data_IF_266810778540
#
_entry.id   IF_266810778540
#
_cell.length_a   1.000
_cell.length_b   1.000
_cell.length_c   1.000
_cell.angle_alpha   90.00
_cell.angle_beta   90.00
_cell.angle_gamma   90.00
#
_symmetry.space_group_name_H-M   'P 1'
#
loop_
_entity.id
_entity.type
_entity.pdbx_description
1 polymer ?
#
# COMPACT_ATOMS: atom_id res chain seq x y z
N UNK A 1 -4.31 4.53 2.09
CA UNK A 1 -4.67 3.26 2.38
C UNK A 1 -4.47 2.97 4.28
N UNK A 2 -4.91 2.62 5.01
CA UNK A 2 -4.71 2.25 6.32
C UNK A 2 -4.38 0.53 7.06
N UNK A 3 -4.04 0.71 8.05
CA UNK A 3 -3.72 0.00 9.22
C UNK A 3 -3.45 0.24 10.35
N UNK A 4 -3.71 -0.93 11.49
CA UNK A 4 -3.85 -0.74 12.74
C UNK A 4 -2.25 -1.80 13.00
N UNK A 5 -1.26 -1.11 13.95
CA UNK A 5 -0.23 -1.94 14.17
C UNK A 5 0.12 -1.11 15.47
N UNK A 6 0.64 -2.04 16.48
CA UNK A 6 1.20 -1.80 18.29
C UNK A 6 0.03 -0.58 18.81
N UNK A 7 -1.16 -0.65 18.36
CA UNK A 7 -1.80 0.72 19.56
C UNK A 7 -1.31 2.04 18.35
N UNK A 8 -1.07 2.32 17.30
CA UNK A 8 -0.95 3.09 16.12
C UNK A 8 -1.93 2.74 14.75
N UNK A 9 -2.47 4.19 14.30
CA UNK A 9 -3.02 4.02 13.16
C UNK A 9 -2.27 4.25 11.83
N UNK A 10 -1.93 3.91 10.87
CA UNK A 10 -0.95 4.30 10.22
C UNK A 10 -1.81 4.67 8.81
N UNK A 11 -1.45 5.58 8.10
CA UNK A 11 -1.91 5.70 6.74
C UNK A 11 -0.72 6.18 6.01
N UNK A 12 -1.07 5.79 4.89
CA UNK A 12 0.03 5.93 3.48
C UNK A 12 -0.28 5.50 2.41
N UNK A 13 -0.10 6.59 1.30
CA UNK A 13 -0.94 7.20 0.24
C UNK A 13 -1.93 7.94 0.77
N UNK A 14 -2.50 7.82 -0.59
CA UNK A 14 -3.88 8.80 -1.04
C UNK A 14 -3.80 10.28 -1.73
N UNK A 15 -4.86 10.84 -1.50
CA UNK A 15 -4.69 12.22 -2.27
C UNK A 15 -4.62 13.27 -0.74
N UNK A 16 -3.65 14.39 -1.36
CA UNK A 16 -3.48 15.20 -0.38
C UNK A 16 -3.81 16.81 -0.89
N UNK A 17 -4.22 17.77 0.02
CA UNK A 17 -4.59 19.12 -0.83
C UNK A 17 -2.66 20.01 0.01
N UNK A 18 -2.14 20.58 -1.12
CA UNK A 18 -1.01 21.09 -0.70
C UNK A 18 -1.28 22.79 -0.98
N UNK A 19 -0.74 23.74 -0.22
CA UNK A 19 -1.14 25.17 0.00
C UNK A 19 0.68 25.60 -0.07
N UNK A 20 0.76 26.22 -0.56
CA UNK A 20 2.35 26.94 -0.13
C UNK A 20 1.36 28.43 0.96
N UNK A 21 2.79 28.50 1.55
CA UNK A 21 3.02 29.49 2.63
C UNK A 21 3.45 30.68 2.92
N UNK A 22 3.28 32.01 2.97
CA UNK A 22 4.49 32.43 3.23
C UNK A 22 5.30 32.09 4.88
N UNK A 23 5.86 33.39 4.60
CA UNK A 23 7.35 33.36 6.00
C UNK A 23 6.14 33.44 7.15
N UNK A 24 5.01 33.89 7.32
CA UNK A 24 4.11 33.94 8.29
C UNK A 24 3.32 32.79 8.64
N UNK A 25 3.14 31.83 8.04
CA UNK A 25 2.79 30.35 7.67
C UNK A 25 0.92 30.72 7.37
N UNK A 26 0.67 31.66 6.78
CA UNK A 26 -0.55 32.14 6.37
C UNK A 26 -0.10 31.58 4.75
N UNK A 27 -1.59 30.76 3.78
CA UNK A 27 -1.58 30.02 2.83
C UNK A 27 -1.72 31.47 2.20
N UNK A 28 -0.32 31.75 1.28
CA UNK A 28 -0.19 32.20 -0.06
C UNK A 28 0.79 31.07 -1.32
N UNK A 29 -0.27 30.83 -2.13
CA UNK A 29 -0.22 30.10 -3.46
C UNK A 29 -1.53 30.01 -4.12
N UNK A 30 -0.86 28.73 -5.46
CA UNK A 30 -2.22 27.65 -5.73
C UNK A 30 -2.14 26.79 -5.22
N UNK A 31 -3.83 26.13 -4.58
CA UNK A 31 -3.70 24.87 -4.12
C UNK A 31 -4.03 24.24 -5.22
N UNK A 32 -2.67 23.01 -4.53
CA UNK A 32 -2.82 21.47 -5.75
C UNK A 32 -3.17 20.65 -4.69
N UNK A 33 -3.79 19.44 -5.70
CA UNK A 33 -4.06 18.41 -5.07
C UNK A 33 -3.26 17.37 -5.69
N UNK A 34 -2.69 16.36 -4.98
CA UNK A 34 -0.92 15.14 -5.01
C UNK A 34 -1.67 13.77 -4.42
N UNK A 35 -0.71 13.11 -4.41
CA UNK A 35 -0.29 12.09 -3.70
C UNK A 35 0.21 12.46 -2.17
N UNK A 36 -0.24 11.93 -0.82
CA UNK A 36 0.40 12.11 0.00
C UNK A 36 1.64 11.25 -0.26
N UNK A 37 2.78 12.29 0.46
CA UNK A 37 4.33 11.60 0.33
C UNK A 37 4.54 11.21 1.55
N UNK A 38 3.85 11.79 2.77
CA UNK A 38 4.22 11.26 4.30
C UNK A 38 3.73 10.18 4.81
N UNK A 39 4.33 9.50 5.86
CA UNK A 39 3.68 8.24 6.60
C UNK A 39 2.80 9.26 7.54
N UNK A 40 1.27 8.81 8.07
CA UNK A 40 0.40 9.87 8.86
C UNK A 40 0.19 8.37 9.83
N UNK A 41 0.60 9.15 11.58
CA UNK A 41 0.76 7.71 12.09
C UNK A 41 -0.42 8.80 13.22
N UNK A 42 -1.23 7.96 13.95
CA UNK A 42 -2.45 8.32 15.34
C UNK A 42 -2.13 7.05 16.28
N UNK A 43 -1.73 7.88 17.44
CA UNK A 43 -2.14 7.04 18.33
C UNK A 43 -3.59 6.41 19.00
N UNK A 44 -3.87 5.20 19.25
CA UNK A 44 -4.86 5.05 19.75
C UNK A 44 -5.11 4.46 20.96
N UNK A 45 -4.04 4.62 21.33
CA UNK A 45 -3.84 4.05 23.01
C UNK A 45 -4.42 4.78 24.01
N UNK A 46 -4.77 5.93 23.44
CA UNK A 46 -5.83 7.13 24.24
C UNK A 46 -6.67 8.08 23.52
N UNK A 47 -8.10 7.81 24.30
CA UNK A 47 -8.40 8.57 23.32
C UNK A 47 -8.51 10.75 23.33
N UNK A 48 -8.84 10.56 21.94
CA UNK A 48 -8.47 11.74 21.50
C UNK A 48 -9.94 12.69 21.07
N UNK A 49 -10.22 14.09 21.16
CA UNK A 49 -10.54 14.96 20.01
C UNK A 49 -10.23 15.39 19.12
N UNK A 50 -11.10 15.22 17.90
CA UNK A 50 -10.40 16.09 16.57
C UNK A 50 -10.35 17.40 16.23
N UNK A 51 -11.62 17.91 17.17
CA UNK A 51 -11.46 19.55 17.65
C UNK A 51 -10.30 20.33 18.46
N UNK A 52 -9.93 19.59 19.37
CA UNK A 52 -8.80 19.98 20.36
C UNK A 52 -7.49 19.42 19.92
N UNK A 53 -6.93 18.31 19.36
CA UNK A 53 -6.10 17.78 20.12
C UNK A 53 -5.49 17.21 18.55
N UNK A 54 -4.25 18.03 18.43
CA UNK A 54 -3.10 17.53 17.62
C UNK A 54 -2.48 16.02 17.71
N UNK A 55 -3.03 14.87 17.22
CA UNK A 55 -2.60 13.61 17.87
C UNK A 55 -2.00 13.14 16.54
N UNK A 56 -1.64 13.60 15.22
CA UNK A 56 -1.03 13.27 14.30
C UNK A 56 0.46 13.22 14.28
N UNK A 57 0.89 12.30 14.04
CA UNK A 57 2.83 12.30 13.70
C UNK A 57 2.47 12.02 12.32
N UNK A 58 3.35 13.47 11.41
CA UNK A 58 3.77 13.32 10.19
C UNK A 58 5.35 13.06 9.82
N UNK A 59 5.33 11.54 9.41
CA UNK A 59 6.67 11.30 9.23
C UNK A 59 6.88 11.21 7.73
N UNK A 60 8.66 11.78 7.35
CA UNK A 60 8.57 11.35 6.21
C UNK A 60 9.25 10.45 5.75
N UNK A 61 8.91 9.48 4.42
CA UNK A 61 9.20 8.20 3.67
C UNK A 61 10.71 8.28 3.25
N UNK A 62 10.96 7.12 4.13
CA UNK A 62 12.67 7.04 4.16
C UNK A 62 12.81 5.99 2.87
N UNK A 63 14.47 6.07 2.42
CA UNK A 63 14.90 5.08 1.20
C UNK A 63 14.85 3.58 1.92
N UNK A 64 14.66 2.60 1.24
CA UNK A 64 15.46 0.93 1.79
C UNK A 64 16.74 1.31 1.96
N UNK A 65 17.70 1.27 2.94
CA UNK A 65 18.85 1.45 3.40
C UNK A 65 19.84 0.39 2.99
N UNK A 66 19.43 -0.78 2.36
CA UNK A 66 20.01 -1.75 1.64
C UNK A 66 20.32 -0.79 0.06
N UNK A 67 19.09 -0.69 -0.61
CA UNK A 67 18.86 -0.30 -2.24
C UNK A 67 18.91 1.18 -2.81
N UNK A 68 18.68 1.64 -1.62
CA UNK A 68 18.48 3.53 -1.44
C UNK A 68 17.06 3.80 -2.30
N UNK A 69 16.29 2.70 -2.78
CA UNK A 69 15.29 2.75 -3.26
C UNK A 69 13.65 3.49 -2.19
N UNK A 70 13.23 4.33 -2.62
CA UNK A 70 12.17 4.86 -1.75
C UNK A 70 11.03 3.70 -2.08
N UNK A 71 9.70 3.85 -1.39
CA UNK A 71 8.68 2.82 -1.47
C UNK A 71 7.91 3.63 -2.02
N UNK A 72 6.86 2.90 -2.77
CA UNK A 72 5.93 3.68 -4.01
C UNK A 72 4.45 4.54 -3.59
N UNK A 73 4.57 5.80 -3.67
CA UNK A 73 3.49 6.32 -3.60
C UNK A 73 2.76 5.32 -4.35
N UNK A 74 1.71 5.63 -3.62
CA UNK A 74 0.19 4.19 -4.36
C UNK A 74 -0.87 4.90 -3.69
N UNK A 75 -1.98 4.88 -4.70
CA UNK A 75 -3.43 4.62 -4.21
C UNK A 75 -3.55 3.51 -4.48
N UNK A 76 -5.11 2.92 -3.90
CA UNK A 76 -5.58 1.40 -3.91
C UNK A 76 -5.26 0.34 -3.61
N UNK A 77 -3.69 0.68 -3.29
CA UNK A 77 -2.91 -0.99 -2.16
C UNK A 77 -3.83 -1.10 -0.86
N UNK A 78 -2.89 -1.78 -0.55
CA UNK A 78 -3.23 -2.58 0.64
C UNK A 78 -2.15 -2.25 1.77
N UNK A 79 -2.47 -2.33 2.78
CA UNK A 79 -1.59 -2.02 4.08
C UNK A 79 -1.67 -4.00 4.94
N UNK A 80 -1.00 -3.90 5.57
CA UNK A 80 -1.17 -5.20 6.23
C UNK A 80 -0.10 -5.31 7.88
N UNK A 81 -1.29 -6.00 9.04
CA UNK A 81 -0.20 -5.73 9.92
C UNK A 81 0.48 -6.86 9.99
N UNK A 82 0.88 -7.49 9.81
CA UNK A 82 1.57 -8.62 9.82
C UNK A 82 0.79 -9.44 10.81
N UNK A 83 2.01 -10.54 11.64
CA UNK A 83 1.47 -11.02 12.73
C UNK A 83 1.59 -10.37 14.02
N UNK A 84 0.99 -11.00 15.35
CA UNK A 84 1.22 -10.16 16.24
C UNK A 84 2.48 -10.01 16.86
N UNK A 85 3.81 -10.71 16.40
CA UNK A 85 4.90 -10.65 17.09
C UNK A 85 5.60 -10.16 16.11
N UNK A 86 5.54 -8.98 14.97
CA UNK A 86 5.99 -9.14 14.11
C UNK A 86 6.09 -7.26 14.50
N UNK A 87 7.39 -6.63 13.66
CA UNK A 87 7.02 -5.15 14.63
C UNK A 87 7.13 -4.62 13.13
N UNK A 88 6.46 -4.91 11.37
CA UNK A 88 6.77 -4.28 10.54
C UNK A 88 5.20 -4.46 10.45
N UNK A 89 4.54 -3.41 9.41
CA UNK A 89 3.60 -3.64 8.45
C UNK A 89 3.81 -3.63 7.24
N UNK A 90 2.92 -3.80 5.93
CA UNK A 90 3.21 -4.51 5.30
C UNK A 90 2.45 -3.63 3.89
N UNK A 91 3.29 -3.30 2.89
CA UNK A 91 2.53 -2.91 1.58
C UNK A 91 2.78 -3.38 0.60
N UNK A 92 1.21 -3.59 0.02
CA UNK A 92 1.40 -4.29 -1.35
C UNK A 92 0.41 -3.83 -2.30
N UNK A 93 0.18 -3.99 -3.64
CA UNK A 93 -0.67 -3.73 -4.18
C UNK A 93 -0.76 -2.04 -4.81
N UNK A 94 -1.70 -1.54 -5.42
CA UNK A 94 -1.95 0.12 -5.58
C UNK A 94 -1.51 0.16 -7.38
N UNK A 95 -1.20 1.45 -7.42
CA UNK A 95 -0.91 1.74 -8.63
C UNK A 95 -0.65 3.56 -8.09
N UNK A 96 0.62 3.89 -8.50
CA UNK A 96 0.85 5.28 -8.73
C UNK A 96 0.14 6.38 -9.66
N UNK A 97 -0.10 7.44 -9.07
CA UNK A 97 -0.70 8.40 -9.70
C UNK A 97 -0.22 9.07 -10.77
N UNK A 98 -1.00 9.50 -11.78
CA UNK A 98 -0.69 10.46 -13.21
C UNK A 98 -1.32 11.73 -13.02
N UNK A 99 -2.08 12.00 -11.94
CA UNK A 99 -3.38 12.74 -11.68
C UNK A 99 -2.26 14.13 -11.72
N UNK A 100 -1.23 14.81 -11.18
CA UNK A 100 -0.12 15.66 -11.45
C UNK A 100 1.85 15.03 -11.42
N UNK A 101 1.97 14.63 -12.65
CA UNK A 101 3.57 14.55 -12.62
C UNK A 101 4.33 15.33 -12.66
N UNK A 102 4.05 16.83 -12.47
CA UNK A 102 4.82 18.04 -12.30
C UNK A 102 5.00 18.41 -10.93
N UNK A 103 4.19 17.36 -9.46
CA UNK A 103 4.54 17.63 -8.66
C UNK A 103 6.28 17.22 -8.25
N UNK A 104 6.78 18.14 -7.09
CA UNK A 104 8.11 17.82 -6.37
C UNK A 104 7.84 16.43 -6.11
N UNK A 105 7.19 16.12 -5.33
CA UNK A 105 7.62 14.73 -4.72
C UNK A 105 6.66 13.34 -5.62
N UNK A 106 6.15 13.44 -7.08
CA UNK A 106 5.92 12.84 -7.99
C UNK A 106 7.17 11.45 -8.06
N UNK A 107 6.55 10.38 -8.58
CA UNK A 107 7.40 9.68 -8.70
C UNK A 107 7.27 8.48 -9.78
N UNK A 108 8.05 8.30 -10.56
CA UNK A 108 7.41 7.24 -11.20
C UNK A 108 7.09 5.35 -11.13
N UNK A 109 6.66 4.78 -11.72
CA UNK A 109 5.96 3.55 -11.15
C UNK A 109 7.43 2.33 -11.22
N UNK A 110 7.43 2.16 -10.04
CA UNK A 110 8.24 1.05 -10.20
C UNK A 110 8.22 -0.22 -10.49
N UNK A 111 9.30 -1.55 -10.32
CA UNK A 111 9.66 -2.40 -10.96
C UNK A 111 9.07 -2.79 -10.04
N UNK A 112 8.43 -4.25 -10.89
CA UNK A 112 7.35 -5.28 -10.35
C UNK A 112 8.36 -6.15 -8.97
N UNK A 113 9.37 -6.53 -9.91
CA UNK A 113 10.48 -7.65 -9.20
C UNK A 113 10.45 -7.07 -7.34
N UNK A 114 10.13 -5.85 -6.74
CA UNK A 114 9.51 -5.87 -5.32
C UNK A 114 8.95 -4.62 -4.91
N UNK A 115 7.75 -6.03 -5.03
CA UNK A 115 6.27 -5.40 -5.14
C UNK A 115 5.87 -5.94 -3.40
N UNK A 116 6.45 -5.89 -2.37
CA UNK A 116 5.82 -6.14 -1.31
C UNK A 116 7.17 -5.31 -0.40
N UNK A 117 6.70 -4.47 0.22
CA UNK A 117 7.49 -3.22 0.91
C UNK A 117 6.76 -3.07 2.10
N UNK A 118 7.92 -3.59 3.53
CA UNK A 118 7.37 -3.26 5.12
C UNK A 118 8.18 -2.22 5.52
N UNK A 119 7.59 -1.96 6.59
CA UNK A 119 7.84 -0.79 7.54
C UNK A 119 8.00 -0.87 8.72
N UNK A 120 9.07 -0.70 9.70
CA UNK A 120 9.37 -1.18 11.34
C UNK A 120 8.76 0.31 11.71
N UNK A 121 7.49 -0.82 12.07
CA UNK A 121 6.95 0.51 13.36
C UNK A 121 7.22 0.82 14.80
N UNK A 122 8.85 -0.03 15.33
CA UNK A 122 9.59 0.34 16.02
C UNK A 122 10.68 0.81 16.41
N UNK A 123 11.62 -0.07 15.81
CA UNK A 123 13.31 0.65 16.13
C UNK A 123 14.14 1.50 15.31
N UNK A 124 14.00 1.30 13.94
CA UNK A 124 14.18 1.69 12.89
C UNK A 124 13.84 2.75 12.20
N UNK A 125 12.31 2.87 12.11
CA UNK A 125 10.93 3.42 11.18
C UNK A 125 11.70 3.82 9.89
N UNK A 126 11.65 2.61 9.36
CA UNK A 126 12.36 2.94 7.91
C UNK A 126 11.64 1.85 7.05
N UNK A 127 11.55 1.47 5.83
CA UNK A 127 11.33 1.13 4.85
C UNK A 127 12.18 0.11 4.78
N UNK A 128 11.49 -1.63 4.12
CA UNK A 128 12.46 -2.46 3.62
C UNK A 128 11.70 -2.98 2.25
N UNK A 129 12.39 -3.34 1.16
CA UNK A 129 11.80 -3.81 0.08
C UNK A 129 12.33 -5.22 0.08
N UNK A 130 10.67 -6.26 -0.52
CA UNK A 130 11.28 -7.85 -0.49
C UNK A 130 10.56 -8.12 -1.96
N UNK A 131 11.79 -9.03 -2.41
CA UNK A 131 11.25 -9.64 -3.63
C UNK A 131 10.82 -10.98 -3.10
N UNK A 132 9.03 -10.99 -3.75
CA UNK A 132 8.63 -12.07 -3.35
C UNK A 132 8.39 -12.99 -4.22
N UNK A 133 9.42 -13.31 -5.89
CA UNK A 133 9.38 -14.04 -6.69
C UNK A 133 8.72 -13.85 -8.02
N UNK A 134 8.52 -14.43 -9.05
CA UNK A 134 8.52 -14.25 -10.21
C UNK A 134 7.21 -14.29 -10.30
N UNK A 135 5.96 -14.98 -10.12
CA UNK A 135 4.50 -14.93 -9.90
C UNK A 135 3.87 -13.75 -10.14
N UNK A 136 4.45 -12.68 -9.80
CA UNK A 136 4.09 -11.71 -9.34
C UNK A 136 4.41 -10.43 -9.94
N UNK A 137 4.80 -10.12 -11.30
CA UNK A 137 5.73 -9.62 -12.13
C UNK A 137 4.93 -8.22 -12.23
N UNK A 138 3.57 -8.41 -12.39
CA UNK A 138 2.69 -7.17 -12.42
C UNK A 138 1.95 -7.24 -11.06
N UNK A 139 2.25 -6.21 -10.02
CA UNK A 139 1.25 -5.72 -8.59
C UNK A 139 -0.01 -5.48 -9.43
N UNK A 140 -0.82 -5.80 -8.60
CA UNK A 140 -2.42 -5.14 -9.23
C UNK A 140 -2.26 -3.64 -8.61
N UNK A 141 -3.15 -2.96 -9.76
CA UNK A 141 -3.86 -1.30 -9.45
C UNK A 141 -4.65 -1.26 -8.19
N UNK A 142 -5.69 -2.60 -8.70
CA UNK A 142 -6.57 -2.51 -7.24
C UNK A 142 -7.21 -3.79 -7.34
N UNK A 143 -8.01 -4.58 -6.24
CA UNK A 143 -8.15 -5.62 -6.16
C UNK A 143 -9.04 -5.60 -4.61
N UNK A 144 -9.28 -7.09 -4.00
CA UNK A 144 -9.86 -7.09 -3.22
C UNK A 144 -8.59 -7.56 -2.03
N UNK A 145 -8.15 -7.13 -0.82
CA UNK A 145 -7.46 -7.43 0.09
C UNK A 145 -7.84 -8.23 1.46
N UNK A 146 -7.24 -8.78 1.93
CA UNK A 146 -7.32 -9.40 3.58
C UNK A 146 -6.70 -9.82 4.17
N UNK A 147 -6.37 -10.17 5.70
CA UNK A 147 -5.21 -10.50 6.23
C UNK A 147 -5.39 -11.33 7.01
N UNK A 148 -4.75 -12.51 7.75
CA UNK A 148 -4.96 -13.39 8.76
C UNK A 148 -4.34 -13.07 9.62
N UNK A 149 -3.58 -12.10 10.78
CA UNK A 149 -2.71 -11.94 11.79
C UNK A 149 -2.22 -13.09 12.48
N UNK A 150 -3.34 -14.15 12.93
CA UNK A 150 -2.87 -15.21 13.68
C UNK A 150 -2.10 -16.63 12.52
N UNK A 151 -2.17 -16.54 11.67
CA UNK A 151 -1.28 -17.58 10.75
C UNK A 151 -0.22 -16.40 9.86
N UNK A 152 0.02 -15.00 10.25
CA UNK A 152 0.88 -14.24 9.10
C UNK A 152 0.54 -13.97 8.00
N UNK A 153 -0.18 -14.07 7.18
CA UNK A 153 -0.91 -14.35 5.92
C UNK A 153 -1.72 -12.90 5.53
N UNK A 154 -1.41 -12.86 4.57
CA UNK A 154 -1.89 -11.55 3.53
C UNK A 154 -2.12 -11.71 2.43
N UNK A 155 -3.24 -11.75 1.94
CA UNK A 155 -4.36 -12.12 0.60
C UNK A 155 -4.53 -10.81 -0.02
N UNK A 156 -4.06 -10.98 -1.39
CA UNK A 156 -4.81 -9.82 -2.17
C UNK A 156 -5.40 -10.72 -3.75
N UNK A 157 -6.38 -10.55 -4.52
CA UNK A 157 -7.55 -11.34 -4.91
C UNK A 157 -7.86 -10.71 -6.05
N UNK A 158 -7.36 -11.37 -6.93
CA UNK A 158 -7.63 -10.60 -8.64
C UNK A 158 -7.42 -9.60 -8.23
N UNK A 159 -7.88 -8.25 -9.19
CA UNK A 159 -7.54 -7.34 -9.45
C UNK A 159 -7.42 -6.63 -11.22
N UNK A 160 -7.32 -5.47 -10.87
CA UNK A 160 -7.06 -4.60 -12.46
C UNK A 160 -4.85 -4.20 -12.37
N UNK A 161 -4.63 -4.32 -13.88
CA UNK A 161 -3.37 -4.30 -13.62
C UNK A 161 -3.63 -2.47 -15.38
N UNK A 162 -2.97 -1.31 -14.27
CA UNK A 162 -2.84 -0.77 -15.16
C UNK A 162 -1.65 -0.08 -15.71
N UNK A 163 -1.65 1.32 -16.53
CA UNK A 163 -0.62 2.11 -16.54
C UNK A 163 0.46 2.23 -15.31
N UNK A 164 0.08 2.47 -13.95
CA UNK A 164 0.62 2.44 -12.48
C UNK A 164 1.17 1.87 -11.70
N UNK A 165 0.62 0.58 -12.38
CA UNK A 165 1.33 -0.70 -11.76
C UNK A 165 2.62 -1.29 -11.50
N UNK A 166 3.16 -1.14 -13.27
CA UNK A 166 5.11 -1.49 -12.91
C UNK A 166 5.38 -0.79 -13.74
N UNK A 167 6.36 -0.48 -13.66
CA UNK A 167 7.37 0.10 -15.13
C UNK A 167 6.90 -0.77 -16.24
N UNK A 168 6.72 -1.83 -16.27
CA UNK A 168 6.28 -2.82 -17.03
C UNK A 168 5.02 -2.31 -18.13
N UNK A 169 4.23 -1.68 -17.31
CA UNK A 169 3.28 -1.59 -17.68
C UNK A 169 2.52 -0.10 -17.86
N UNK A 170 3.97 1.10 -17.49
CA UNK A 170 3.83 2.26 -17.74
C UNK A 170 3.02 2.88 -19.34
N UNK A 171 3.61 2.24 -20.17
CA UNK A 171 2.88 2.29 -21.14
C UNK A 171 1.56 1.49 -21.60
N UNK A 172 1.07 0.85 -21.20
CA UNK A 172 -0.39 0.72 -21.35
C UNK A 172 -1.28 1.81 -21.44
N UNK A 173 -2.19 1.46 -22.35
CA UNK A 173 -3.16 2.87 -22.82
C UNK A 173 -4.49 2.38 -22.26
N UNK A 174 -4.98 3.32 -21.52
CA UNK A 174 -6.26 3.23 -20.23
C UNK A 174 -7.34 2.43 -21.01
N UNK A 175 -7.57 1.91 -22.36
CA UNK A 175 -8.60 0.98 -23.32
C UNK A 175 -7.79 -0.30 -23.12
N UNK A 176 -6.63 -0.21 -22.27
CA UNK A 176 -6.35 -2.18 -21.97
C UNK A 176 -6.27 -2.61 -20.84
N UNK A 177 -7.61 -3.65 -20.85
CA UNK A 177 -7.56 -3.94 -19.50
C UNK A 177 -6.89 -5.53 -19.37
N UNK A 178 -6.51 -5.18 -18.38
CA UNK A 178 -5.23 -6.79 -17.90
C UNK A 178 -5.87 -6.57 -16.23
N UNK A 179 -5.52 -7.98 -15.90
CA UNK A 179 -5.51 -8.43 -14.47
C UNK A 179 -4.81 -8.94 -13.85
N UNK A 180 -4.89 -9.13 -12.54
CA UNK A 180 -3.99 -10.74 -12.19
C UNK A 180 -5.09 -11.28 -12.30
N UNK A 181 -3.81 -12.44 -13.04
CA UNK A 181 -4.84 -13.63 -12.76
C UNK A 181 -4.51 -14.27 -11.58
N UNK A 182 -5.11 -14.68 -10.04
CA UNK A 182 -4.62 -15.49 -9.55
C UNK A 182 -4.80 -14.82 -7.93
N UNK A 183 -4.50 -15.16 -7.08
CA UNK A 183 -4.78 -14.45 -5.83
C UNK A 183 -3.26 -14.93 -4.92
N UNK A 184 -2.52 -13.62 -4.97
CA UNK A 184 -1.22 -13.56 -4.05
C UNK A 184 -1.32 -13.63 -2.87
N UNK A 185 -0.90 -15.02 -2.07
CA UNK A 185 -0.69 -15.01 -0.71
C UNK A 185 0.72 -14.95 -0.34
N UNK A 186 0.78 -13.57 0.26
CA UNK A 186 1.98 -13.22 1.13
C UNK A 186 2.12 -13.96 1.95
N UNK A 187 3.20 -14.41 3.33
CA UNK A 187 3.91 -14.72 3.98
C UNK A 187 4.28 -13.59 4.85
N UNK A 188 3.88 -13.19 5.94
CA UNK A 188 4.56 -11.88 6.47
C UNK A 188 5.61 -12.56 7.39
N UNK A 189 5.99 -13.83 7.70
CA UNK A 189 7.22 -14.12 8.37
C UNK A 189 8.75 -14.56 7.79
N UNK A 190 8.68 -14.70 6.19
CA UNK A 190 9.42 -15.06 5.35
C UNK A 190 9.71 -14.57 4.23
N UNK A 191 8.79 -13.51 4.09
CA UNK A 191 8.58 -11.96 3.34
C UNK A 191 8.31 -12.86 1.86
N UNK A 192 8.25 -14.34 1.33
CA UNK A 192 7.68 -15.12 0.39
C UNK A 192 6.05 -14.58 -0.31
N UNK A 193 6.09 -14.56 -1.32
CA UNK A 193 4.77 -14.92 -1.78
C UNK A 193 4.43 -15.54 -2.81
N UNK A 194 2.90 -16.27 -3.38
CA UNK A 194 2.91 -17.25 -3.85
C UNK A 194 1.19 -17.03 -4.78
N UNK A 195 1.61 -17.31 -5.77
CA UNK A 195 -0.09 -16.79 -6.76
C UNK A 195 -0.84 -18.42 -6.79
N UNK A 196 -1.69 -17.99 -6.20
CA UNK A 196 -2.85 -19.30 -6.43
C UNK A 196 -3.76 -18.92 -7.14
N UNK A 197 -4.30 -19.83 -8.41
CA UNK A 197 -4.86 -19.75 -9.04
C UNK A 197 -6.26 -19.98 -8.88
N UNK A 198 -6.84 -18.67 -9.80
CA UNK A 198 -8.34 -17.98 -9.59
C UNK A 198 -9.25 -18.84 -10.85
N UNK A 199 -8.48 -19.02 -11.85
CA UNK A 199 -9.02 -19.39 -13.11
C UNK A 199 -10.50 -20.30 -13.15
N UNK A 200 -11.31 -20.95 -12.14
CA UNK A 200 -12.16 -20.79 -11.61
C UNK A 200 -13.83 -19.84 -11.51
N UNK A 201 -12.88 -18.74 -11.29
CA UNK A 201 -13.23 -17.26 -10.56
C UNK A 201 -13.51 -16.17 -11.93
N UNK A 202 -11.74 -16.46 -12.30
CA UNK A 202 -11.59 -15.54 -13.36
C UNK A 202 -12.09 -15.57 -14.79
N UNK A 203 -12.41 -16.86 -15.37
CA UNK A 203 -12.68 -16.98 -17.04
C UNK A 203 -13.62 -16.68 -17.85
N UNK A 204 -14.17 -15.74 -16.71
CA UNK A 204 -15.48 -14.52 -17.83
C UNK A 204 -15.58 -13.05 -16.95
N UNK A 205 -15.29 -13.11 -16.10
CA UNK A 205 -15.62 -12.34 -15.21
C UNK A 205 -14.41 -11.28 -14.05
N UNK A 206 -13.46 -10.77 -14.23
CA UNK A 206 -12.38 -10.57 -13.18
C UNK A 206 -12.82 -10.12 -12.32
N UNK A 207 -12.64 -9.80 -11.21
CA UNK A 207 -13.06 -9.09 -9.97
C UNK A 207 -11.87 -8.15 -10.00
N UNK A 208 -12.18 -6.89 -10.35
CA UNK A 208 -11.06 -5.70 -10.38
C UNK A 208 -11.11 -5.02 -8.99
N UNK A 209 -12.52 -5.22 -8.56
CA UNK A 209 -12.26 -4.35 -6.88
C UNK A 209 -13.65 -5.08 -5.92
N UNK A 210 -13.44 -5.32 -4.93
CA UNK A 210 -14.52 -5.68 -4.17
C UNK A 210 -13.82 -5.11 -2.41
N UNK A 211 -13.97 -6.16 -1.56
CA UNK A 211 -13.46 -6.19 -0.34
C UNK A 211 -13.33 -8.04 0.20
N UNK A 212 -12.47 -8.42 0.60
CA UNK A 212 -12.06 -9.61 1.67
C UNK A 212 -12.34 -9.39 2.84
N UNK A 213 -13.25 -10.12 3.82
CA UNK A 213 -12.46 -10.76 5.06
C UNK A 213 -12.41 -11.74 5.27
N UNK A 214 -11.17 -11.80 6.28
CA UNK A 214 -11.26 -12.98 6.97
C UNK A 214 -11.93 -13.23 8.37
N UNK A 215 -12.53 -14.94 8.54
CA UNK A 215 -13.21 -14.64 9.36
C UNK A 215 -12.47 -15.86 10.10
N UNK A 216 -11.90 -16.00 11.42
CA UNK A 216 -11.06 -16.95 12.46
C UNK A 216 -12.01 -17.97 12.30
N UNK A 217 -11.42 -19.08 12.80
CA UNK A 217 -12.17 -20.54 12.93
C UNK A 217 -13.67 -21.00 12.50
N UNK A 218 -13.47 -20.64 11.45
CA UNK A 218 -14.99 -20.96 10.77
C UNK A 218 -14.45 -22.78 10.52
N UNK A 219 -15.54 -23.19 11.18
CA UNK A 219 -15.95 -24.80 10.97
C UNK A 219 -14.78 -25.76 12.10
N UNK A 220 -14.27 -24.82 12.88
CA UNK A 220 -13.90 -25.65 14.12
C UNK A 220 -14.98 -26.15 15.38
N UNK A 221 -15.05 -27.43 15.26
CA UNK A 221 -16.48 -27.74 16.22
C UNK A 221 -15.74 -28.40 17.46
#
# INVERSE_FOLDING_TARGET
MAVVKNGMLHIYGGSETFVGSNDYGVANGSITIEDNIHLISINLTTSWDWKTDTVETIMNVTSDPRTGQSPPQVVRGALYQGSAEDYNFYLYGGTTSYLNTTFQGWQNTTPATYSLWAYDDTLRQEWDQFNVGPSEANRSSSGASAEAPDQGLAFYFNGEIDNGSSSATANLMSSVQTVLDGMIVINAEDHNARNLSTSIVVRNRPRIQGQMQYVPSIGEK
#
